data_IF_010251210634
#
_entry.id   IF_010251210634
#
_cell.length_a   1.000
_cell.length_b   1.000
_cell.length_c   1.000
_cell.angle_alpha   90.00
_cell.angle_beta   90.00
_cell.angle_gamma   90.00
#
_symmetry.space_group_name_H-M   'P 1'
#
loop_
_entity.id
_entity.type
_entity.pdbx_description
1 polymer ?
#
# COMPACT_ATOMS: atom_id res chain seq x y z
N UNK A 1 21.81 -34.30 24.10
CA UNK A 1 21.25 -33.62 25.63
C UNK A 1 20.74 -32.67 24.75
N UNK A 2 19.43 -32.08 24.50
CA UNK A 2 18.36 -31.43 23.72
C UNK A 2 18.87 -29.82 25.11
N UNK A 3 19.40 -29.13 24.01
CA UNK A 3 19.73 -27.25 24.46
C UNK A 3 18.73 -26.63 25.28
N UNK A 4 17.76 -26.97 24.84
CA UNK A 4 16.26 -26.47 25.28
C UNK A 4 15.28 -27.67 25.51
N UNK A 5 13.90 -27.32 26.35
CA UNK A 5 12.79 -27.68 26.57
C UNK A 5 11.88 -27.84 25.57
N UNK A 6 11.22 -28.90 25.95
CA UNK A 6 10.06 -28.83 24.59
C UNK A 6 9.03 -27.53 24.57
N UNK A 7 8.74 -27.17 25.87
CA UNK A 7 8.20 -25.59 26.54
C UNK A 7 9.01 -24.57 25.65
N UNK A 8 10.13 -24.10 25.89
CA UNK A 8 10.88 -23.12 25.41
C UNK A 8 10.91 -23.30 24.01
N UNK A 9 11.01 -24.73 23.19
CA UNK A 9 10.94 -24.75 21.62
C UNK A 9 9.44 -24.22 21.20
N UNK A 10 8.70 -24.38 21.80
CA UNK A 10 6.96 -24.31 21.52
C UNK A 10 6.88 -22.78 21.66
N UNK A 11 7.77 -22.10 22.48
CA UNK A 11 7.34 -20.61 22.62
C UNK A 11 8.38 -20.09 21.14
N UNK A 12 9.58 -20.74 20.91
CA UNK A 12 10.07 -19.87 20.01
C UNK A 12 10.10 -20.30 18.59
N UNK A 13 9.20 -21.25 18.32
CA UNK A 13 8.77 -21.39 16.99
C UNK A 13 8.21 -20.67 15.86
N UNK A 14 6.51 -20.04 16.91
CA UNK A 14 6.26 -18.41 16.50
C UNK A 14 7.59 -17.53 16.02
N UNK A 15 8.12 -17.30 16.82
CA UNK A 15 9.61 -15.98 16.67
C UNK A 15 10.42 -16.37 15.34
N UNK A 16 10.63 -17.61 14.98
CA UNK A 16 11.47 -18.39 14.10
C UNK A 16 10.49 -18.55 12.73
N UNK A 17 9.74 -18.21 12.93
CA UNK A 17 8.21 -18.67 11.57
C UNK A 17 8.67 -17.61 11.23
N UNK A 18 8.07 -16.24 12.62
CA UNK A 18 8.08 -14.33 11.98
C UNK A 18 9.76 -13.96 11.69
N UNK A 19 10.72 -14.62 11.50
CA UNK A 19 11.90 -14.44 11.24
C UNK A 19 12.94 -13.74 12.07
N UNK A 20 12.14 -13.41 13.53
CA UNK A 20 12.39 -12.56 14.39
C UNK A 20 13.53 -12.58 15.27
N UNK A 21 13.74 -14.08 15.36
CA UNK A 21 14.31 -15.11 16.46
C UNK A 21 15.87 -14.56 16.35
N UNK A 22 16.67 -14.84 16.98
CA UNK A 22 18.45 -15.05 16.43
C UNK A 22 18.60 -16.05 16.21
N UNK A 23 19.73 -16.60 15.47
CA UNK A 23 20.13 -17.53 14.79
C UNK A 23 20.67 -18.72 15.63
N UNK A 24 21.10 -18.25 16.62
CA UNK A 24 21.34 -19.15 17.82
C UNK A 24 20.11 -19.77 18.10
N UNK A 25 18.79 -19.46 18.30
CA UNK A 25 17.41 -19.72 18.78
C UNK A 25 16.83 -20.50 17.66
N UNK A 26 17.21 -20.14 16.50
CA UNK A 26 16.76 -20.81 15.05
C UNK A 26 17.20 -22.41 15.00
N UNK A 27 18.31 -22.01 15.35
CA UNK A 27 19.58 -23.41 15.33
C UNK A 27 19.01 -24.66 16.20
N UNK A 28 18.58 -23.75 17.89
CA UNK A 28 18.19 -24.68 18.84
C UNK A 28 17.22 -25.73 18.36
N UNK A 29 16.07 -24.32 17.84
CA UNK A 29 14.89 -25.31 17.80
C UNK A 29 14.76 -26.21 16.08
N UNK A 30 16.11 -25.88 15.38
CA UNK A 30 16.29 -26.88 14.29
C UNK A 30 16.56 -28.21 15.00
N UNK A 31 17.85 -28.29 15.91
CA UNK A 31 18.35 -29.31 16.35
C UNK A 31 17.31 -30.32 17.32
N UNK A 32 16.07 -29.44 18.37
CA UNK A 32 15.19 -30.00 19.18
C UNK A 32 13.89 -30.91 17.77
N UNK A 33 13.22 -30.28 17.19
CA UNK A 33 12.56 -30.71 15.88
C UNK A 33 12.89 -31.87 15.84
N UNK A 34 13.90 -32.28 15.19
CA UNK A 34 15.10 -33.38 14.32
C UNK A 34 14.74 -34.55 15.54
N UNK A 35 14.23 -34.42 17.03
CA UNK A 35 15.01 -35.24 18.16
C UNK A 35 13.38 -35.31 18.56
N UNK A 36 12.26 -34.60 18.58
CA UNK A 36 11.35 -34.58 19.44
C UNK A 36 10.02 -34.56 18.00
N UNK A 37 9.23 -35.29 18.19
CA UNK A 37 8.31 -35.59 17.21
C UNK A 37 7.02 -34.95 17.26
N UNK A 38 6.66 -34.08 18.70
CA UNK A 38 5.48 -33.68 18.96
C UNK A 38 5.62 -32.08 18.69
N UNK A 39 7.26 -31.08 19.07
CA UNK A 39 7.34 -30.00 18.72
C UNK A 39 7.55 -29.79 17.23
N UNK A 40 8.01 -31.18 16.49
CA UNK A 40 7.57 -31.10 14.37
C UNK A 40 6.64 -31.22 14.62
N UNK A 41 5.58 -32.02 15.13
CA UNK A 41 4.04 -31.95 14.83
C UNK A 41 3.13 -30.20 14.57
N UNK A 42 3.43 -29.93 15.87
CA UNK A 42 3.25 -28.17 15.81
C UNK A 42 4.08 -26.98 15.10
N UNK A 43 5.44 -27.44 14.81
CA UNK A 43 6.23 -26.73 14.00
C UNK A 43 5.46 -26.77 12.28
N UNK A 44 5.02 -27.93 11.91
CA UNK A 44 4.38 -28.03 10.87
C UNK A 44 2.95 -27.70 11.11
N UNK A 45 2.06 -27.61 11.80
CA UNK A 45 0.83 -27.12 12.30
C UNK A 45 0.79 -25.68 11.71
N UNK A 46 1.60 -25.14 12.51
CA UNK A 46 2.13 -23.22 12.49
C UNK A 46 2.10 -23.24 10.97
N UNK A 47 3.14 -23.35 10.33
CA UNK A 47 3.96 -22.97 9.03
C UNK A 47 2.67 -22.89 8.26
N UNK A 48 1.37 -23.65 8.46
CA UNK A 48 -0.09 -23.34 7.96
C UNK A 48 -0.22 -21.91 9.08
N UNK A 49 -0.03 -20.32 8.52
CA UNK A 49 -0.49 -20.19 6.76
C UNK A 49 0.81 -18.90 6.73
N UNK A 50 1.55 -18.84 6.06
CA UNK A 50 1.61 -17.46 5.38
C UNK A 50 0.46 -17.27 5.01
N UNK A 51 -0.17 -16.38 5.75
CA UNK A 51 -1.02 -15.17 5.87
C UNK A 51 -0.37 -14.32 5.17
N UNK A 52 0.04 -14.60 4.32
CA UNK A 52 0.20 -13.77 3.53
C UNK A 52 -0.93 -12.72 3.05
N UNK A 53 -1.37 -11.89 4.21
CA UNK A 53 -2.39 -11.06 3.79
C UNK A 53 -2.74 -10.16 2.00
N UNK A 54 -3.54 -10.86 1.82
CA UNK A 54 -3.60 -10.27 0.45
C UNK A 54 -4.72 -8.91 0.41
N UNK A 55 -3.52 -8.12 1.18
CA UNK A 55 -3.90 -6.73 1.46
C UNK A 55 -4.00 -5.83 0.31
N UNK A 56 -3.45 -6.37 -1.05
CA UNK A 56 -4.17 -5.85 -2.10
C UNK A 56 -5.65 -6.02 -2.48
N UNK A 57 -6.42 -7.12 -2.06
CA UNK A 57 -8.03 -7.38 -2.57
C UNK A 57 -8.98 -6.52 -1.06
N UNK A 58 -8.60 -6.44 0.76
CA UNK A 58 -9.50 -5.40 1.15
C UNK A 58 -9.14 -3.91 1.06
N UNK A 59 -7.56 -3.78 0.66
CA UNK A 59 -7.40 -2.13 0.54
C UNK A 59 -8.24 -1.54 -0.78
N UNK A 60 -7.99 -2.70 -1.75
CA UNK A 60 -8.99 -2.12 -2.87
C UNK A 60 -10.35 -1.67 -3.12
N UNK A 61 -11.26 -1.93 -1.80
CA UNK A 61 -12.26 -1.68 -1.69
C UNK A 61 -12.41 -0.31 -0.62
N UNK A 62 -12.16 -0.19 -0.12
CA UNK A 62 -11.83 1.29 0.70
C UNK A 62 -11.29 1.72 0.23
N UNK A 63 -9.88 1.87 -0.64
CA UNK A 63 -9.40 2.98 -1.25
C UNK A 63 -10.13 3.87 -2.54
N UNK A 64 -11.42 2.73 -3.02
CA UNK A 64 -12.53 3.35 -3.97
C UNK A 64 -13.03 5.22 -3.98
N UNK A 65 -13.20 4.72 -2.57
CA UNK A 65 -14.27 6.07 -2.19
C UNK A 65 -13.18 7.04 -1.98
N UNK A 66 -12.20 7.06 -1.37
CA UNK A 66 -11.16 7.99 -0.84
C UNK A 66 -10.50 8.29 -2.51
N UNK A 67 -10.38 7.47 -3.36
CA UNK A 67 -9.46 7.71 -4.90
C UNK A 67 -11.07 8.20 -5.66
N UNK A 68 -12.08 8.15 -5.29
CA UNK A 68 -13.02 8.91 -6.00
C UNK A 68 -13.33 10.39 -5.13
N UNK A 69 -12.87 10.64 -3.96
CA UNK A 69 -12.92 11.69 -3.73
C UNK A 69 -11.92 12.97 -4.12
N UNK A 70 -10.46 11.91 -3.73
CA UNK A 70 -9.02 13.01 -4.46
C UNK A 70 -9.38 13.05 -5.91
N UNK A 71 -10.04 12.00 -6.61
CA UNK A 71 -10.19 12.39 -8.33
C UNK A 71 -10.79 13.71 -8.31
N UNK A 72 -11.81 13.53 -7.38
CA UNK A 72 -13.33 15.32 -7.46
C UNK A 72 -12.41 16.09 -7.51
N UNK A 73 -11.46 16.48 -6.07
CA UNK A 73 -10.82 17.42 -5.35
C UNK A 73 -9.67 18.14 -6.84
N UNK A 74 -8.88 16.99 -7.22
CA UNK A 74 -8.15 16.74 -8.67
C UNK A 74 -8.16 17.58 -9.73
N UNK A 75 -9.90 16.98 -9.87
CA UNK A 75 -10.56 17.82 -11.00
C UNK A 75 -11.33 19.26 -10.66
N UNK A 76 -11.79 19.22 -9.45
CA UNK A 76 -11.87 20.82 -9.31
C UNK A 76 -10.87 21.46 -9.33
N UNK A 77 -9.64 21.48 -8.58
CA UNK A 77 -8.72 21.77 -8.35
C UNK A 77 -8.11 22.31 -9.49
N UNK A 78 -7.97 21.48 -10.55
CA UNK A 78 -7.53 21.89 -11.95
C UNK A 78 -8.97 22.59 -12.55
N UNK A 79 -9.84 22.74 -12.59
CA UNK A 79 -11.05 23.63 -12.71
C UNK A 79 -10.86 25.12 -12.73
N UNK A 80 -10.97 25.00 -11.07
CA UNK A 80 -10.51 26.70 -10.41
C UNK A 80 -9.19 26.92 -11.00
N UNK A 81 -8.05 26.11 -11.04
CA UNK A 81 -6.68 26.91 -11.49
C UNK A 81 -7.28 27.81 -12.93
N UNK A 82 -7.80 26.99 -13.71
CA UNK A 82 -7.94 27.25 -14.81
C UNK A 82 -8.61 28.75 -15.14
N UNK A 83 -9.81 28.42 -13.90
CA UNK A 83 -10.76 29.45 -14.07
C UNK A 83 -10.42 30.73 -13.78
N UNK A 84 -9.32 30.65 -12.69
CA UNK A 84 -8.22 31.61 -12.15
C UNK A 84 -7.13 32.64 -12.89
N UNK A 85 -6.92 31.68 -13.59
CA UNK A 85 -6.21 32.29 -15.44
C UNK A 85 -6.25 33.27 -15.86
N UNK A 86 -7.27 33.98 -16.28
CA UNK A 86 -8.03 34.87 -16.53
C UNK A 86 -7.86 35.98 -16.04
N UNK A 87 -7.59 36.50 -14.79
CA UNK A 87 -7.72 37.21 -13.53
C UNK A 87 -6.33 37.71 -12.96
N UNK A 88 -6.78 38.08 -12.21
CA UNK A 88 -5.71 38.99 -10.64
C UNK A 88 -5.20 37.65 -9.72
N UNK A 89 -6.42 36.40 -9.91
CA UNK A 89 -6.43 35.04 -8.84
C UNK A 89 -5.03 34.13 -9.75
N UNK A 90 -4.20 34.44 -10.67
CA UNK A 90 -3.43 33.31 -11.14
C UNK A 90 -2.24 33.11 -10.33
N UNK A 91 -1.88 34.12 -9.13
CA UNK A 91 -0.82 33.77 -8.30
C UNK A 91 -1.44 32.88 -7.30
N UNK A 92 -2.44 32.56 -7.25
CA UNK A 92 -2.92 31.36 -6.62
C UNK A 92 -2.85 30.05 -6.78
N UNK A 93 -2.60 30.00 -8.36
CA UNK A 93 -1.87 28.61 -9.08
C UNK A 93 -0.75 28.41 -8.13
N UNK A 94 -0.12 29.42 -7.77
CA UNK A 94 1.42 28.83 -7.23
C UNK A 94 1.05 27.85 -6.02
N UNK A 95 0.27 28.31 -5.60
CA UNK A 95 -0.12 27.20 -3.99
C UNK A 95 -1.19 25.94 -4.49
N UNK A 96 -1.77 26.19 -5.82
CA UNK A 96 -2.94 25.25 -6.26
C UNK A 96 -2.15 23.63 -6.64
N UNK A 97 -1.08 24.39 -7.90
CA UNK A 97 -0.84 23.07 -8.56
C UNK A 97 0.21 22.45 -7.60
N UNK A 98 1.24 22.80 -6.83
CA UNK A 98 1.79 21.83 -5.50
C UNK A 98 0.97 21.10 -4.87
N UNK A 99 -0.32 21.83 -4.37
CA UNK A 99 -1.33 20.45 -3.28
C UNK A 99 -1.40 19.89 -4.32
N UNK A 100 -2.32 20.12 -5.60
CA UNK A 100 -3.05 19.05 -6.60
C UNK A 100 -1.91 18.06 -6.45
N UNK A 101 -0.94 18.06 -7.25
CA UNK A 101 0.86 16.88 -7.35
C UNK A 101 0.81 16.56 -6.22
N UNK A 102 1.03 17.31 -4.86
CA UNK A 102 1.15 16.37 -4.08
C UNK A 102 -0.19 15.45 -3.29
N UNK A 103 -0.95 15.66 -3.48
CA UNK A 103 -2.34 15.18 -3.52
C UNK A 103 -2.12 13.68 -4.06
N UNK A 104 -2.01 14.10 -5.34
CA UNK A 104 -2.30 13.13 -6.28
C UNK A 104 -0.78 12.23 -6.32
N UNK A 105 0.15 12.36 -6.16
CA UNK A 105 1.13 11.95 -5.62
C UNK A 105 0.87 10.58 -4.39
N UNK A 106 0.87 11.27 -3.54
CA UNK A 106 0.17 10.33 -1.89
C UNK A 106 -0.45 9.62 -2.55
N UNK A 107 -1.63 9.94 -2.54
CA UNK A 107 -3.02 9.01 -3.08
C UNK A 107 -2.62 8.02 -4.09
N UNK A 108 -2.09 7.63 -5.67
CA UNK A 108 -1.58 6.98 -6.47
C UNK A 108 -0.37 6.59 -6.33
N UNK A 109 0.35 6.56 -5.47
CA UNK A 109 2.33 6.08 -5.25
C UNK A 109 2.99 6.15 -6.21
N UNK A 110 2.73 4.55 -6.92
CA UNK A 110 3.45 4.34 -8.24
C UNK A 110 2.55 4.60 -9.96
N UNK A 111 1.69 4.90 -9.67
CA UNK A 111 0.75 5.63 -10.99
C UNK A 111 0.65 7.09 -11.23
N UNK A 112 1.54 7.71 -9.68
CA UNK A 112 1.12 9.03 -10.15
C UNK A 112 1.43 10.28 -11.60
N UNK A 113 2.08 9.38 -12.69
CA UNK A 113 2.11 9.80 -13.92
C UNK A 113 0.91 9.52 -14.64
N UNK A 114 -0.18 8.70 -14.52
CA UNK A 114 -1.24 8.21 -14.86
C UNK A 114 -2.25 9.79 -14.44
N UNK A 115 -1.85 10.77 -13.59
CA UNK A 115 -2.66 11.71 -13.39
C UNK A 115 -2.65 12.59 -14.16
N UNK A 116 -1.90 13.24 -14.66
CA UNK A 116 -1.91 14.38 -15.96
C UNK A 116 -2.10 13.22 -17.22
N UNK A 117 -2.24 12.09 -17.12
CA UNK A 117 -2.10 11.68 -18.64
C UNK A 117 -3.72 11.67 -18.65
N UNK A 118 -4.23 11.18 -17.45
CA UNK A 118 -5.97 11.20 -17.21
C UNK A 118 -6.55 12.73 -17.51
N UNK A 119 -6.24 13.29 -17.02
CA UNK A 119 -6.79 15.17 -16.94
C UNK A 119 -6.55 15.85 -18.68
N UNK A 120 -5.19 15.30 -18.92
CA UNK A 120 -4.82 15.95 -20.52
C UNK A 120 -6.17 15.00 -21.16
N UNK A 121 -6.04 13.79 -21.42
CA UNK A 121 -7.66 12.80 -21.96
C UNK A 121 -8.86 13.27 -21.66
N UNK A 122 -9.15 13.91 -20.71
CA UNK A 122 -10.67 14.47 -20.23
C UNK A 122 -10.28 15.91 -20.34
N UNK A 123 -9.37 17.16 -20.67
CA UNK A 123 -9.44 18.14 -21.27
C UNK A 123 -9.63 18.02 -22.39
N UNK A 124 -8.81 17.22 -23.37
CA UNK A 124 -9.13 16.99 -25.13
C UNK A 124 -10.49 16.37 -25.37
N UNK A 125 -10.95 15.63 -24.88
CA UNK A 125 -12.54 15.39 -24.87
C UNK A 125 -13.36 17.11 -24.03
N UNK A 126 -13.01 17.46 -23.40
CA UNK A 126 -13.89 18.83 -23.32
C UNK A 126 -13.85 19.42 -23.90
N UNK A 127 -12.15 20.06 -24.60
CA UNK A 127 -12.06 21.35 -25.73
C UNK A 127 -12.90 20.11 -27.18
N UNK A 128 -12.87 19.17 -27.05
CA UNK A 128 -13.71 18.61 -28.78
C UNK A 128 -15.10 19.04 -28.89
N UNK A 129 -15.99 18.77 -27.40
CA UNK A 129 -17.44 19.50 -27.26
C UNK A 129 -17.41 20.54 -27.31
N UNK A 130 -16.96 21.27 -26.86
CA UNK A 130 -17.24 22.42 -27.16
C UNK A 130 -16.91 23.26 -27.98
N UNK A 131 -15.99 22.62 -29.27
CA UNK A 131 -15.62 22.98 -30.27
C UNK A 131 -16.40 22.66 -31.68
N UNK A 132 -17.31 21.26 -31.61
CA UNK A 132 -18.08 20.87 -32.28
C UNK A 132 -19.73 21.10 -31.50
N UNK A 133 -20.24 21.91 -30.38
CA UNK A 133 -21.04 22.17 -30.22
C UNK A 133 -21.17 23.75 -30.84
#
# INVERSE_FOLDING_TARGET
MNKISCEICLDLIPLVNDDIASEDSKDAVREHIKECKSCRSFCSKNHLEEHKMDDARIVSKMKNELYFIALIVIIFGAMLGIALTDGMGIFYNILIMPTIGMIGYFTLSKKSYLVPLILFGFMYVFMLIKYTT
#
